data_IF_827238481567
#
_entry.id   IF_827238481567
#
_cell.length_a   1.000
_cell.length_b   1.000
_cell.length_c   1.000
_cell.angle_alpha   90.00
_cell.angle_beta   90.00
_cell.angle_gamma   90.00
#
_symmetry.space_group_name_H-M   'P 1'
#
loop_
_entity.id
_entity.type
_entity.pdbx_description
1 polymer ?
#
# COMPACT_ATOMS: atom_id res chain seq x y z
N UNK A 1 -20.93 -4.57 -27.03
CA UNK A 1 -21.47 -3.19 -26.76
C UNK A 1 -20.95 -3.02 -25.54
N UNK A 2 -19.80 -1.65 -25.37
CA UNK A 2 -19.66 -1.25 -24.44
C UNK A 2 -20.58 -0.03 -24.00
N UNK A 3 -21.22 -0.53 -23.13
CA UNK A 3 -22.00 1.16 -22.26
C UNK A 3 -20.95 2.48 -22.34
N UNK A 4 -21.46 3.55 -22.70
CA UNK A 4 -20.59 4.40 -22.46
C UNK A 4 -19.93 5.10 -21.21
N UNK A 5 -19.51 5.09 -20.71
CA UNK A 5 -19.03 5.77 -19.09
C UNK A 5 -19.84 6.85 -18.87
N UNK A 6 -20.71 6.71 -18.00
CA UNK A 6 -21.56 8.27 -17.29
C UNK A 6 -20.35 9.10 -17.25
N UNK A 7 -18.96 9.52 -16.90
CA UNK A 7 -17.86 10.56 -16.40
C UNK A 7 -17.24 10.85 -17.84
N UNK A 8 -17.24 12.55 -18.00
CA UNK A 8 -16.78 13.48 -18.85
C UNK A 8 -15.62 13.42 -18.63
N UNK A 9 -14.38 12.65 -19.76
CA UNK A 9 -13.11 12.97 -19.77
C UNK A 9 -12.39 14.06 -19.36
N UNK A 10 -11.58 14.30 -18.09
CA UNK A 10 -10.98 15.49 -17.84
C UNK A 10 -10.51 16.29 -18.62
N UNK A 11 -9.97 16.06 -19.88
CA UNK A 11 -10.06 17.07 -21.02
C UNK A 11 -10.64 17.64 -21.34
N UNK A 12 -11.96 16.94 -21.67
CA UNK A 12 -13.47 17.75 -22.20
C UNK A 12 -13.81 18.42 -20.73
N UNK A 13 -14.23 18.00 -19.50
CA UNK A 13 -13.97 19.09 -18.58
C UNK A 13 -13.04 20.28 -18.82
N UNK A 14 -11.69 19.98 -18.91
CA UNK A 14 -11.40 21.64 -18.94
C UNK A 14 -11.60 22.32 -19.95
N UNK A 15 -12.01 21.75 -21.14
CA UNK A 15 -12.58 22.52 -22.28
C UNK A 15 -13.51 23.35 -22.35
N UNK A 16 -14.52 22.04 -21.79
CA UNK A 16 -16.19 22.77 -21.39
C UNK A 16 -16.14 24.00 -20.13
N UNK A 17 -15.45 23.90 -19.55
CA UNK A 17 -15.01 25.14 -18.15
C UNK A 17 -14.68 25.76 -19.21
N UNK A 18 -13.65 26.03 -19.98
CA UNK A 18 -12.85 26.91 -20.47
C UNK A 18 -13.94 27.94 -21.22
N UNK A 19 -14.49 27.18 -21.95
CA UNK A 19 -15.91 28.10 -22.68
C UNK A 19 -16.49 28.51 -22.31
N UNK A 20 -17.44 27.94 -21.57
CA UNK A 20 -18.15 28.83 -20.02
C UNK A 20 -17.53 29.75 -19.82
N UNK A 21 -15.97 30.19 -19.43
CA UNK A 21 -15.72 31.35 -18.91
C UNK A 21 -15.21 31.91 -20.31
N UNK A 22 -15.18 31.79 -21.08
CA UNK A 22 -14.70 32.54 -22.62
C UNK A 22 -13.15 32.39 -22.51
N UNK A 23 -12.52 31.60 -22.00
CA UNK A 23 -11.04 32.05 -22.35
C UNK A 23 -10.19 30.87 -23.01
N UNK A 24 -9.19 30.78 -23.40
CA UNK A 24 -7.96 29.39 -23.49
C UNK A 24 -8.39 28.47 -22.61
N UNK A 25 -8.55 26.66 -22.51
CA UNK A 25 -8.21 25.95 -21.76
C UNK A 25 -6.58 26.36 -21.00
N UNK A 26 -6.02 26.69 -21.58
CA UNK A 26 -4.55 26.89 -20.96
C UNK A 26 -4.86 28.24 -19.85
N UNK A 27 -5.74 28.89 -20.00
CA UNK A 27 -6.14 30.28 -18.95
C UNK A 27 -6.31 29.66 -17.61
N UNK A 28 -5.21 30.59 -16.51
CA UNK A 28 -5.17 30.61 -15.09
C UNK A 28 -7.03 30.52 -14.63
N UNK A 29 -7.56 31.08 -14.95
CA UNK A 29 -9.31 31.37 -14.76
C UNK A 29 -9.54 29.90 -14.79
N UNK A 30 -9.16 28.78 -15.37
CA UNK A 30 -9.59 27.99 -15.37
C UNK A 30 -9.43 26.49 -14.47
N UNK A 31 -7.96 27.01 -14.06
CA UNK A 31 -7.11 26.72 -12.98
C UNK A 31 -8.52 26.99 -11.49
N UNK A 32 -8.25 28.43 -11.47
CA UNK A 32 -8.92 29.28 -10.22
C UNK A 32 -10.89 28.37 -10.43
N UNK A 33 -11.56 28.32 -12.03
CA UNK A 33 -12.60 27.60 -11.00
C UNK A 33 -12.33 26.10 -10.81
N UNK A 34 -11.59 25.14 -10.86
CA UNK A 34 -11.57 24.38 -10.98
C UNK A 34 -11.45 23.69 -9.32
N UNK A 35 -10.12 24.96 -8.91
CA UNK A 35 -10.20 25.01 -7.17
C UNK A 35 -11.44 25.80 -6.76
N UNK A 36 -12.37 26.60 -7.01
CA UNK A 36 -13.57 27.05 -6.48
C UNK A 36 -14.61 25.94 -6.32
N UNK A 37 -14.86 25.10 -7.42
CA UNK A 37 -15.66 23.87 -7.63
C UNK A 37 -15.23 22.80 -6.31
N UNK A 38 -13.99 22.42 -6.24
CA UNK A 38 -13.57 22.01 -5.69
C UNK A 38 -14.17 21.44 -3.90
N UNK A 39 -14.73 20.30 -4.15
CA UNK A 39 -15.53 20.62 -2.31
C UNK A 39 -14.56 19.59 -1.07
N UNK A 40 -13.19 19.18 -1.84
CA UNK A 40 -12.18 18.62 -1.03
C UNK A 40 -11.36 20.42 -0.57
N UNK A 41 -11.73 21.32 -0.95
CA UNK A 41 -10.34 22.44 -1.05
C UNK A 41 -10.21 22.84 0.22
N UNK A 42 -10.80 22.58 1.67
CA UNK A 42 -10.80 22.86 2.96
C UNK A 42 -9.85 21.96 3.51
N UNK A 43 -9.77 20.30 3.09
CA UNK A 43 -8.70 19.94 3.37
C UNK A 43 -7.45 20.09 3.48
N UNK A 44 -6.99 21.10 2.47
CA UNK A 44 -5.84 21.78 2.27
C UNK A 44 -5.23 22.28 3.20
N UNK A 45 -6.32 23.10 4.10
CA UNK A 45 -5.86 23.53 5.39
C UNK A 45 -5.65 22.45 6.47
N UNK A 46 -5.64 21.26 6.65
CA UNK A 46 -5.33 20.26 7.72
C UNK A 46 -4.10 19.85 7.36
N UNK A 47 -3.16 20.61 6.52
CA UNK A 47 -1.58 20.19 6.29
C UNK A 47 -0.85 21.42 6.80
N UNK A 48 0.54 20.98 7.02
CA UNK A 48 1.50 21.78 6.59
C UNK A 48 2.31 21.69 5.42
N UNK A 49 2.09 22.76 5.02
CA UNK A 49 2.56 22.87 3.40
C UNK A 49 3.72 23.77 3.42
N UNK A 50 4.93 23.37 2.94
CA UNK A 50 6.24 24.37 3.21
C UNK A 50 5.76 25.29 2.45
N UNK A 51 7.12 26.50 2.75
CA UNK A 51 7.51 27.73 2.19
C UNK A 51 8.19 27.75 1.27
N UNK A 52 8.30 28.72 0.43
CA UNK A 52 9.06 28.49 -0.73
C UNK A 52 10.50 28.41 -0.29
N UNK A 53 10.95 29.86 0.32
CA UNK A 53 11.79 30.10 1.45
C UNK A 53 12.46 29.04 2.23
N UNK A 54 11.62 28.66 2.78
CA UNK A 54 12.45 27.09 3.34
C UNK A 54 12.84 25.79 3.08
N UNK A 55 13.02 26.15 2.02
CA UNK A 55 12.79 24.60 0.87
C UNK A 55 14.61 24.87 0.51
N UNK A 56 15.32 24.10 0.97
CA UNK A 56 16.89 23.87 0.88
C UNK A 56 17.91 23.75 -0.63
N UNK A 57 16.95 24.10 -1.73
CA UNK A 57 17.70 23.92 -2.98
C UNK A 57 16.77 24.85 -3.87
N UNK A 58 16.08 26.02 -3.04
CA UNK A 58 15.63 26.93 -3.80
C UNK A 58 16.52 28.07 -4.17
N UNK A 59 16.29 28.72 -5.52
CA UNK A 59 17.37 29.97 -5.91
C UNK A 59 15.85 31.34 -5.60
N UNK A 60 16.20 32.13 -3.97
CA UNK A 60 15.61 33.00 -3.87
C UNK A 60 15.00 34.24 -4.67
N UNK A 61 15.86 34.40 -5.76
CA UNK A 61 15.79 35.14 -6.65
C UNK A 61 14.47 35.33 -7.22
N UNK A 62 14.30 33.64 -7.82
CA UNK A 62 13.19 33.48 -8.88
C UNK A 62 12.34 32.99 -8.31
N UNK A 63 11.65 33.24 -6.75
CA UNK A 63 10.47 33.31 -6.34
C UNK A 63 10.08 33.56 -5.53
N UNK A 64 8.66 34.29 -4.82
CA UNK A 64 7.96 34.89 -3.49
C UNK A 64 8.09 33.80 -2.81
N UNK A 65 9.01 34.46 -1.80
CA UNK A 65 9.73 33.83 -0.40
C UNK A 65 8.41 33.32 0.34
N UNK A 66 7.41 33.69 0.49
CA UNK A 66 6.32 33.61 1.31
C UNK A 66 5.07 32.15 0.74
N UNK A 67 5.29 32.61 -0.65
CA UNK A 67 4.12 31.45 -1.21
C UNK A 67 4.35 30.09 -0.68
N UNK A 68 3.40 29.44 -0.78
CA UNK A 68 3.59 27.91 -0.78
C UNK A 68 4.31 27.32 -1.46
N UNK A 69 5.11 26.24 -1.13
CA UNK A 69 5.52 25.04 -2.30
C UNK A 69 4.62 24.33 -3.19
N UNK A 70 5.40 24.34 -4.18
CA UNK A 70 4.40 22.98 -5.13
C UNK A 70 4.79 22.04 -4.88
N UNK A 71 4.62 21.48 -3.70
CA UNK A 71 4.80 19.62 -3.26
C UNK A 71 4.10 18.77 -3.87
N UNK A 72 4.83 18.32 -5.39
CA UNK A 72 4.45 17.14 -6.00
C UNK A 72 5.45 16.42 -5.73
N UNK A 73 5.79 16.10 -4.15
CA UNK A 73 6.25 14.42 -3.88
C UNK A 73 4.94 13.86 -2.68
N UNK A 74 3.77 14.12 -2.66
CA UNK A 74 3.55 13.44 -1.62
C UNK A 74 3.07 11.43 -1.74
N UNK A 75 3.68 11.43 -3.03
CA UNK A 75 3.61 9.74 -3.13
C UNK A 75 4.41 9.36 -2.71
N UNK A 76 5.98 9.83 -2.25
CA UNK A 76 7.09 10.07 -1.21
C UNK A 76 6.79 10.01 -0.07
N UNK A 77 6.91 10.87 0.01
CA UNK A 77 6.41 11.94 1.91
C UNK A 77 5.42 12.40 1.85
N UNK A 78 4.12 11.85 2.29
CA UNK A 78 3.29 12.56 2.63
C UNK A 78 3.27 14.01 3.29
N UNK A 79 2.56 15.24 3.16
CA UNK A 79 2.49 16.59 4.05
C UNK A 79 2.25 15.87 5.34
N UNK A 80 2.94 16.74 6.75
CA UNK A 80 2.19 16.45 7.67
C UNK A 80 1.10 17.03 8.48
N UNK A 81 0.14 16.00 8.67
CA UNK A 81 -1.53 16.63 8.70
C UNK A 81 -1.23 17.64 10.57
N UNK A 82 -2.29 18.42 10.90
CA UNK A 82 -1.67 19.99 11.65
C UNK A 82 -1.99 18.69 12.87
N UNK A 83 -2.67 17.78 13.21
CA UNK A 83 -3.75 17.30 14.19
C UNK A 83 -2.39 16.18 14.87
N UNK A 84 -1.35 15.82 13.77
CA UNK A 84 -0.15 14.77 14.59
C UNK A 84 0.19 15.13 15.54
N UNK A 85 0.84 16.44 16.23
CA UNK A 85 1.11 17.00 17.26
C UNK A 85 0.23 16.45 18.59
N UNK A 86 -1.39 16.94 18.70
CA UNK A 86 -2.17 17.02 19.19
C UNK A 86 -2.29 15.57 19.76
N UNK A 87 -2.21 14.46 19.01
CA UNK A 87 -2.49 13.15 19.19
C UNK A 87 -1.18 12.47 19.63
N UNK A 88 0.15 13.05 19.51
CA UNK A 88 1.13 12.57 20.21
C UNK A 88 1.19 13.11 21.63
N UNK A 89 0.75 14.13 21.85
CA UNK A 89 0.40 14.86 23.06
C UNK A 89 -0.73 14.37 24.11
N UNK A 90 -1.71 13.72 23.28
CA UNK A 90 -2.64 12.62 24.34
C UNK A 90 -1.55 11.91 24.93
N UNK A 91 -0.91 10.59 24.13
CA UNK A 91 -0.30 9.43 24.81
C UNK A 91 0.81 9.93 25.51
N UNK A 92 1.30 10.74 24.96
CA UNK A 92 2.60 11.40 25.76
C UNK A 92 2.07 11.84 27.33
N UNK A 93 0.82 12.54 27.75
CA UNK A 93 0.64 12.81 28.95
C UNK A 93 -0.57 11.73 29.34
N UNK A 94 -1.14 11.16 28.87
CA UNK A 94 -1.45 9.77 29.54
C UNK A 94 -0.24 9.08 30.21
N UNK A 95 0.60 8.45 29.29
CA UNK A 95 1.95 7.88 29.92
C UNK A 95 2.44 8.65 30.91
N UNK A 96 2.77 9.79 31.07
CA UNK A 96 3.10 10.73 31.98
C UNK A 96 2.24 10.85 33.50
N UNK A 97 1.29 10.73 33.06
CA UNK A 97 -0.13 10.47 34.39
C UNK A 97 -0.32 9.51 34.79
N UNK A 98 -0.22 8.13 34.28
CA UNK A 98 -0.76 7.04 34.07
C UNK A 98 0.21 6.03 34.81
N UNK A 99 1.44 6.10 34.00
CA UNK A 99 2.47 5.08 33.47
C UNK A 99 1.97 3.79 32.97
N UNK A 100 2.05 2.65 33.65
CA UNK A 100 2.07 1.30 33.25
C UNK A 100 -0.12 1.43 33.14
N UNK A 101 -0.30 1.86 33.93
CA UNK A 101 -2.10 1.80 33.40
C UNK A 101 -2.59 2.65 32.17
N UNK A 102 -1.93 3.03 31.49
CA UNK A 102 -1.44 3.28 30.14
C UNK A 102 -2.28 2.31 28.90
N UNK A 103 -1.85 1.14 29.21
CA UNK A 103 -1.68 -0.08 28.44
C UNK A 103 -3.54 -0.39 28.19
N UNK A 104 -3.85 0.05 29.29
CA UNK A 104 -5.77 -0.67 29.50
C UNK A 104 -6.66 0.24 29.17
N UNK A 105 -6.20 1.59 29.05
CA UNK A 105 -6.90 2.60 29.21
C UNK A 105 -6.80 4.01 28.35
N UNK A 106 -7.91 4.57 28.57
CA UNK A 106 -8.00 6.37 27.30
C UNK A 106 -8.45 5.71 26.28
N UNK A 107 -8.52 6.70 25.01
CA UNK A 107 -9.26 6.49 23.71
C UNK A 107 -8.20 5.90 23.14
N UNK A 108 -6.81 5.53 23.13
CA UNK A 108 -6.01 4.15 22.54
C UNK A 108 -5.07 3.12 24.20
N UNK A 109 -6.05 2.54 24.41
CA UNK A 109 -5.26 1.43 24.93
C UNK A 109 -3.58 0.92 24.31
N UNK A 110 -2.82 0.83 24.89
CA UNK A 110 -1.94 0.20 24.29
C UNK A 110 -1.45 -0.99 23.95
N UNK A 111 -2.53 -1.91 24.58
CA UNK A 111 -2.70 -2.84 23.77
C UNK A 111 -2.97 -3.33 22.74
N UNK A 112 -3.94 -2.67 22.65
CA UNK A 112 -5.12 -2.34 21.15
C UNK A 112 -4.72 -1.02 20.58
N UNK A 113 -3.76 -0.46 20.66
CA UNK A 113 -3.60 0.39 19.80
C UNK A 113 -3.99 0.48 18.37
N UNK A 114 -3.21 0.13 17.50
CA UNK A 114 -3.11 -0.55 16.50
C UNK A 114 -4.52 -1.25 15.97
N UNK A 115 -5.10 -1.99 16.93
CA UNK A 115 -7.03 -2.32 16.86
C UNK A 115 -8.25 -1.27 17.09
N UNK A 116 -7.78 -0.31 17.30
CA UNK A 116 -8.53 0.98 18.01
C UNK A 116 -8.55 1.75 17.09
N UNK A 117 -7.79 1.91 16.04
CA UNK A 117 -7.68 2.97 14.46
C UNK A 117 -7.70 2.00 13.31
N UNK A 118 -8.12 1.09 13.70
CA UNK A 118 -8.13 -0.25 12.29
C UNK A 118 -9.39 0.32 11.43
N UNK A 119 -10.23 0.17 11.88
CA UNK A 119 -11.63 0.31 11.16
C UNK A 119 -11.53 1.79 10.57
N UNK A 120 -10.77 2.68 10.74
CA UNK A 120 -10.76 3.72 9.67
C UNK A 120 -9.54 3.11 8.39
N UNK A 121 -9.51 2.22 7.81
CA UNK A 121 -8.79 1.99 6.82
C UNK A 121 -9.87 0.74 6.52
N UNK A 122 -10.76 0.37 6.37
CA UNK A 122 -11.75 -0.91 5.74
C UNK A 122 -12.35 -0.19 4.54
N UNK A 123 -12.73 0.80 4.38
CA UNK A 123 -12.92 1.79 3.70
C UNK A 123 -11.75 2.14 2.22
N UNK A 124 -10.54 2.37 3.12
CA UNK A 124 -9.50 2.94 2.21
C UNK A 124 -9.20 1.50 1.42
N UNK A 125 -8.75 0.28 2.13
CA UNK A 125 -8.20 -1.14 1.30
C UNK A 125 -9.72 -1.92 0.95
N UNK A 126 -11.04 -1.70 1.27
CA UNK A 126 -11.99 -2.49 1.11
C UNK A 126 -11.57 -3.71 1.78
N UNK A 127 -11.76 -3.94 2.88
CA UNK A 127 -11.54 -4.98 3.66
C UNK A 127 -12.29 -5.10 5.11
N UNK A 128 -12.78 -6.10 5.88
CA UNK A 128 -13.02 -6.10 6.86
C UNK A 128 -11.70 -5.55 7.78
N UNK A 129 -12.42 -5.28 9.42
CA UNK A 129 -11.25 -5.01 10.25
C UNK A 129 -9.94 -6.29 10.53
N UNK A 130 -10.48 -7.35 10.83
CA UNK A 130 -10.57 -9.08 11.22
C UNK A 130 -9.18 -9.45 10.04
N UNK A 131 -9.34 -8.66 8.78
CA UNK A 131 -8.51 -8.83 7.53
C UNK A 131 -7.35 -7.55 7.53
N UNK A 132 -7.23 -6.62 8.46
CA UNK A 132 -6.38 -5.49 8.84
C UNK A 132 -5.28 -5.69 9.91
N UNK A 133 -4.23 -6.06 9.76
CA UNK A 133 -3.15 -5.71 10.67
C UNK A 133 -2.77 -4.07 10.46
N UNK A 134 -2.02 -3.04 11.06
CA UNK A 134 -1.10 -2.19 11.56
C UNK A 134 -0.03 -2.60 12.37
N UNK A 135 1.18 -2.75 11.55
CA UNK A 135 1.78 -3.42 12.29
C UNK A 135 3.47 -3.51 11.49
N UNK A 136 4.48 -3.29 12.26
CA UNK A 136 5.86 -3.04 11.60
C UNK A 136 5.96 -2.13 10.50
N UNK A 137 7.37 -2.42 9.65
CA UNK A 137 7.27 -1.50 8.00
C UNK A 137 6.96 -2.70 7.13
N UNK A 138 6.94 -1.77 5.69
CA UNK A 138 6.35 -2.31 4.94
C UNK A 138 7.27 -3.76 4.42
N UNK A 139 8.06 -3.73 4.44
CA UNK A 139 9.18 -4.67 3.70
C UNK A 139 9.12 -5.91 4.76
N UNK A 140 9.13 -5.40 6.00
CA UNK A 140 8.89 -6.48 7.32
C UNK A 140 7.78 -7.18 6.93
N UNK A 141 6.39 -6.14 6.95
CA UNK A 141 5.17 -7.49 6.58
C UNK A 141 5.76 -7.90 5.30
N UNK A 142 6.15 -7.90 4.47
CA UNK A 142 6.20 -8.48 3.11
C UNK A 142 6.59 -9.81 3.34
N UNK A 143 7.83 -9.69 4.12
CA UNK A 143 8.42 -10.92 4.50
C UNK A 143 7.48 -12.03 5.21
N UNK A 144 6.93 -11.26 6.45
CA UNK A 144 5.82 -12.23 7.44
C UNK A 144 5.26 -13.09 6.60
N UNK A 145 4.26 -12.45 5.49
CA UNK A 145 3.33 -12.62 4.63
C UNK A 145 3.94 -13.62 3.77
N UNK A 146 4.96 -13.82 2.78
CA UNK A 146 6.16 -15.07 1.78
C UNK A 146 6.12 -15.91 2.62
N UNK A 147 6.68 -15.81 4.34
CA UNK A 147 6.84 -17.12 4.94
C UNK A 147 6.25 -17.71 5.23
N UNK A 148 4.79 -17.37 4.93
CA UNK A 148 3.69 -17.99 5.10
C UNK A 148 2.78 -18.56 3.81
N UNK A 149 2.47 -17.46 2.83
CA UNK A 149 2.24 -18.05 1.59
C UNK A 149 3.28 -18.61 0.35
N UNK A 150 4.54 -18.06 0.36
CA UNK A 150 5.25 -19.15 -0.34
C UNK A 150 6.22 -20.44 0.25
N UNK A 151 4.81 -21.42 0.19
CA UNK A 151 5.19 -22.96 0.08
C UNK A 151 6.13 -23.82 -1.14
N UNK A 152 7.42 -23.65 -1.69
CA UNK A 152 7.51 -24.07 -2.58
C UNK A 152 7.98 -25.52 -2.62
N UNK A 153 7.48 -26.03 -3.58
CA UNK A 153 7.35 -27.52 -4.48
C UNK A 153 8.32 -27.96 -5.76
N UNK A 154 8.75 -29.21 -6.00
CA UNK A 154 9.43 -29.26 -7.42
C UNK A 154 8.54 -28.71 -8.51
N UNK A 155 7.08 -29.06 -8.66
CA UNK A 155 6.75 -28.44 -9.19
C UNK A 155 6.21 -26.84 -9.52
N UNK A 156 5.74 -26.24 -7.85
CA UNK A 156 5.72 -24.94 -8.24
C UNK A 156 6.64 -24.07 -7.49
N UNK A 157 7.67 -23.47 -7.64
CA UNK A 157 8.28 -23.12 -7.13
C UNK A 157 8.72 -21.25 -7.25
N UNK A 158 8.14 -21.16 -8.40
CA UNK A 158 8.71 -19.35 -8.89
C UNK A 158 7.66 -18.48 -8.17
N UNK A 159 8.45 -17.35 -8.03
CA UNK A 159 7.66 -15.85 -7.61
C UNK A 159 7.48 -15.20 -8.87
N UNK A 160 6.48 -14.97 -9.27
CA UNK A 160 6.37 -13.60 -10.64
C UNK A 160 5.90 -12.22 -9.97
N UNK A 161 6.62 -11.42 -10.64
CA UNK A 161 6.60 -10.05 -10.24
C UNK A 161 7.17 -8.98 -11.84
N UNK A 162 6.92 -8.19 -11.61
CA UNK A 162 6.77 -6.47 -12.60
C UNK A 162 8.36 -7.06 -12.73
N UNK A 163 9.39 -6.43 -14.06
CA UNK A 163 10.34 -5.81 -14.09
C UNK A 163 10.49 -4.18 -13.48
N UNK A 164 11.85 -4.50 -12.88
CA UNK A 164 12.45 -2.80 -12.04
C UNK A 164 11.34 -2.82 -10.85
N UNK A 165 10.87 -3.58 -10.43
CA UNK A 165 9.95 -3.35 -9.16
C UNK A 165 10.73 -2.97 -7.98
N UNK A 166 10.17 -1.75 -7.37
CA UNK A 166 10.86 -1.34 -5.93
C UNK A 166 12.01 -2.16 -5.29
N UNK A 167 13.11 -1.18 -5.38
CA UNK A 167 14.60 -2.64 -4.93
C UNK A 167 14.17 -3.17 -3.88
N UNK A 168 13.23 -2.85 -2.77
CA UNK A 168 13.12 -3.69 -1.73
C UNK A 168 12.79 -5.12 -1.51
N UNK A 169 11.12 -4.81 -2.58
CA UNK A 169 10.29 -6.02 -2.97
C UNK A 169 11.52 -6.63 -3.40
N UNK A 170 12.36 -6.10 -4.51
CA UNK A 170 13.25 -7.60 -5.40
C UNK A 170 14.17 -7.74 -4.83
N UNK A 171 14.79 -7.12 -3.60
CA UNK A 171 15.64 -7.82 -2.85
C UNK A 171 14.61 -8.95 -1.38
N UNK A 172 13.49 -8.86 -1.16
CA UNK A 172 12.57 -9.44 0.11
C UNK A 172 12.23 -10.66 -1.15
N UNK A 173 12.11 -11.40 -2.50
CA UNK A 173 11.91 -12.28 -3.61
C UNK A 173 13.23 -13.04 -3.54
N UNK A 174 14.01 -11.89 -3.90
CA UNK A 174 15.54 -12.77 -3.72
C UNK A 174 15.87 -13.10 -2.79
N UNK A 175 16.10 -13.03 -1.18
CA UNK A 175 16.19 -13.23 0.21
C UNK A 175 15.38 -14.39 0.04
N UNK A 176 14.03 -14.43 0.12
CA UNK A 176 13.08 -15.80 0.10
C UNK A 176 13.29 -16.76 -1.07
N UNK A 177 13.84 -16.43 -1.89
CA UNK A 177 13.96 -17.66 -2.76
C UNK A 177 15.25 -18.39 -2.28
N UNK A 178 16.17 -17.30 -2.27
CA UNK A 178 17.61 -18.34 -1.01
C UNK A 178 17.54 -18.96 -0.15
N UNK A 179 16.61 -17.96 0.94
CA UNK A 179 15.86 -18.81 1.91
C UNK A 179 15.64 -20.08 1.71
N UNK A 180 14.75 -20.37 0.32
CA UNK A 180 14.43 -21.61 0.69
C UNK A 180 15.61 -22.53 -0.29
N UNK A 181 16.36 -22.05 -0.30
CA UNK A 181 17.64 -23.00 -1.22
C UNK A 181 17.39 -23.05 -2.99
N UNK A 182 16.57 -22.16 -3.74
CA UNK A 182 16.07 -21.95 -4.76
C UNK A 182 17.37 -21.33 -5.50
N UNK A 183 17.51 -21.63 -6.87
CA UNK A 183 18.23 -20.27 -7.85
C UNK A 183 17.21 -19.38 -8.24
N UNK A 184 17.82 -18.46 -8.00
CA UNK A 184 16.99 -17.14 -8.37
C UNK A 184 16.71 -16.81 -9.58
N UNK A 185 18.14 -17.20 -10.75
CA UNK A 185 17.40 -17.29 -11.61
C UNK A 185 16.58 -17.85 -12.47
N UNK A 186 16.36 -18.93 -12.00
CA UNK A 186 15.42 -19.80 -12.73
C UNK A 186 13.74 -19.49 -11.79
N UNK A 187 13.97 -18.88 -10.80
CA UNK A 187 12.88 -18.99 -9.66
C UNK A 187 12.16 -17.79 -9.04
N UNK A 188 13.17 -16.62 -9.73
CA UNK A 188 12.05 -15.02 -9.58
C UNK A 188 12.05 -15.09 -11.53
N UNK A 189 10.65 -15.07 -11.42
CA UNK A 189 10.28 -14.60 -12.88
C UNK A 189 9.93 -13.18 -12.75
N UNK A 190 10.69 -12.97 -13.64
CA UNK A 190 10.45 -11.02 -13.90
C UNK A 190 9.54 -10.87 -15.14
N UNK A 191 8.44 -10.30 -15.15
CA UNK A 191 7.69 -9.85 -16.82
C UNK A 191 8.56 -8.31 -16.96
N UNK A 192 9.06 -8.40 -18.20
CA UNK A 192 9.48 -6.86 -19.27
C UNK A 192 8.85 -6.54 -20.05
N UNK A 193 8.54 -5.40 -20.06
CA UNK A 193 7.95 -4.46 -21.12
C UNK A 193 8.44 -4.63 -22.45
N UNK A 194 7.84 -4.71 -23.53
CA UNK A 194 8.10 -4.92 -24.94
C UNK A 194 9.00 -3.82 -25.05
N UNK A 195 10.37 -4.47 -26.24
CA UNK A 195 11.20 -3.58 -26.70
C UNK A 195 10.28 -2.07 -27.35
N UNK A 196 10.95 -1.06 -26.50
CA UNK A 196 10.32 0.48 -26.81
C UNK A 196 9.73 0.84 -26.16
N UNK A 197 8.93 0.23 -25.18
CA UNK A 197 8.20 -0.16 -24.34
C UNK A 197 8.39 0.20 -22.74
N UNK A 198 7.80 1.12 -21.34
CA UNK A 198 8.16 1.41 -20.56
C UNK A 198 6.63 0.30 -19.59
N UNK A 199 5.82 0.75 -19.57
CA UNK A 199 4.55 -0.44 -19.24
C UNK A 199 4.33 -1.56 -19.66
N UNK A 200 4.00 -2.59 -18.63
CA UNK A 200 3.35 -3.71 -19.33
C UNK A 200 2.20 -3.92 -19.53
N UNK A 201 1.97 -4.30 -20.68
CA UNK A 201 0.73 -4.76 -21.25
C UNK A 201 0.13 -5.49 -20.47
N UNK A 202 -1.59 -5.20 -20.65
CA UNK A 202 -2.46 -6.36 -19.27
C UNK A 202 -2.01 -8.01 -20.16
N UNK A 203 -2.50 -7.39 -21.29
CA UNK A 203 -2.67 -9.27 -22.40
C UNK A 203 -1.00 -10.14 -22.11
N UNK A 204 -0.16 -9.47 -21.85
CA UNK A 204 1.55 -9.36 -21.92
C UNK A 204 1.50 -10.57 -20.24
N UNK A 205 0.68 -9.90 -19.35
CA UNK A 205 0.89 -10.58 -17.65
C UNK A 205 -0.02 -10.99 -17.68
N UNK A 206 -1.11 -11.14 -18.80
CA UNK A 206 -2.23 -12.88 -18.85
C UNK A 206 -1.19 -13.64 -19.35
N UNK A 207 -0.70 -13.51 -20.58
CA UNK A 207 -0.06 -14.48 -21.22
C UNK A 207 1.27 -15.49 -20.75
N UNK A 208 2.06 -14.58 -19.45
CA UNK A 208 2.64 -15.06 -18.86
C UNK A 208 1.66 -16.21 -17.84
N UNK A 209 0.81 -15.55 -17.36
CA UNK A 209 0.15 -16.02 -15.86
C UNK A 209 -0.37 -17.87 -16.40
N UNK A 210 -1.02 -17.74 -17.76
CA UNK A 210 -1.77 -18.64 -18.82
C UNK A 210 -0.92 -19.74 -18.69
N UNK A 211 0.50 -19.41 -19.38
CA UNK A 211 1.38 -20.00 -19.93
C UNK A 211 2.17 -20.80 -18.60
N UNK A 212 2.29 -20.39 -17.23
CA UNK A 212 3.59 -20.74 -16.73
C UNK A 212 2.94 -21.00 -15.11
N UNK A 213 1.93 -20.16 -15.17
CA UNK A 213 1.06 -20.32 -13.98
C UNK A 213 0.85 -21.81 -12.93
N UNK A 214 0.94 -23.16 -13.19
CA UNK A 214 1.43 -23.98 -12.98
C UNK A 214 2.70 -24.60 -12.06
N UNK A 215 3.59 -23.79 -12.63
CA UNK A 215 4.77 -23.11 -11.88
C UNK A 215 5.11 -22.41 -10.72
N UNK A 216 4.06 -21.37 -10.87
CA UNK A 216 4.39 -20.24 -9.99
C UNK A 216 3.28 -20.56 -8.77
N UNK A 217 4.04 -20.32 -7.57
CA UNK A 217 3.79 -20.27 -6.10
C UNK A 217 3.16 -19.21 -5.83
N UNK A 218 3.61 -18.10 -6.30
CA UNK A 218 3.28 -17.18 -5.79
C UNK A 218 3.08 -15.45 -7.23
N UNK A 219 2.01 -14.81 -6.91
CA UNK A 219 2.25 -13.59 -8.18
C UNK A 219 2.24 -12.85 -6.68
N UNK A 220 3.23 -11.68 -6.76
CA UNK A 220 3.99 -10.71 -6.00
C UNK A 220 4.30 -9.54 -7.09
N UNK A 221 2.85 -8.51 -7.21
CA UNK A 221 3.48 -7.41 -7.99
C UNK A 221 2.88 -5.98 -6.85
N UNK A 222 3.07 -4.98 -7.48
CA UNK A 222 2.96 -3.87 -7.00
C UNK A 222 1.24 -3.57 -7.54
N UNK A 223 0.78 -2.33 -6.89
CA UNK A 223 -0.96 -2.26 -7.35
C UNK A 223 -0.40 -1.28 -7.94
N UNK A 224 0.06 -0.43 -7.68
CA UNK A 224 0.92 1.34 -8.74
C UNK A 224 2.66 0.86 -9.05
N UNK A 225 2.94 0.96 -10.02
CA UNK A 225 4.32 1.08 -10.13
C UNK A 225 5.23 2.14 -9.73
N UNK A 226 6.04 2.07 -9.05
CA UNK A 226 6.76 3.50 -8.33
C UNK A 226 6.91 4.51 -9.43
N UNK A 227 7.64 4.01 -10.48
CA UNK A 227 8.52 4.94 -11.42
C UNK A 227 7.50 5.09 -12.34
N UNK A 228 6.94 4.32 -12.92
CA UNK A 228 6.01 4.51 -14.10
C UNK A 228 4.58 5.24 -13.72
N UNK A 229 4.11 5.14 -12.75
CA UNK A 229 2.83 5.30 -11.91
C UNK A 229 1.76 4.34 -12.59
N UNK A 230 2.27 3.27 -13.55
CA UNK A 230 1.22 2.84 -13.61
C UNK A 230 0.43 2.04 -13.10
N UNK A 231 -0.54 1.88 -12.80
CA UNK A 231 -1.97 1.17 -11.85
C UNK A 231 -2.42 -0.53 -12.93
N UNK A 232 -2.12 -1.53 -11.83
CA UNK A 232 -2.07 -2.53 -12.11
C UNK A 232 -3.42 -3.09 -12.46
N UNK A 233 -4.26 -3.81 -13.17
CA UNK A 233 -5.75 -4.37 -12.75
C UNK A 233 -5.41 -5.91 -11.81
N UNK A 234 -5.12 -4.76 -10.55
CA UNK A 234 -5.05 -6.07 -9.12
C UNK A 234 -6.30 -7.23 -9.61
N UNK A 235 -7.52 -7.28 -9.51
CA UNK A 235 -8.85 -8.08 -9.77
C UNK A 235 -8.45 -9.28 -11.14
N UNK A 236 -8.15 -8.38 -12.33
CA UNK A 236 -7.82 -9.46 -13.30
C UNK A 236 -6.65 -10.19 -13.06
N UNK A 237 -5.67 -9.99 -12.42
CA UNK A 237 -4.69 -10.54 -12.29
C UNK A 237 -4.47 -11.44 -11.28
N UNK A 238 -5.10 -10.67 -10.15
CA UNK A 238 -6.38 -12.22 -8.81
C UNK A 238 -6.35 -13.21 -9.38
N UNK A 239 -7.47 -13.09 -10.44
CA UNK A 239 -8.15 -14.03 -10.98
C UNK A 239 -7.68 -14.61 -11.94
N UNK A 240 -6.55 -14.38 -12.67
CA UNK A 240 -5.99 -14.93 -13.30
C UNK A 240 -5.13 -15.90 -12.66
N UNK A 241 -4.38 -15.37 -11.57
CA UNK A 241 -3.21 -16.33 -11.01
C UNK A 241 -4.02 -17.41 -10.08
N UNK A 242 -5.03 -17.11 -9.44
CA UNK A 242 -5.86 -17.74 -8.65
C UNK A 242 -6.58 -19.25 -9.50
N UNK A 243 -6.46 -18.76 -10.80
CA UNK A 243 -7.15 -20.33 -12.02
C UNK A 243 -6.12 -20.53 -12.41
N UNK A 244 -5.09 -20.59 -11.89
CA UNK A 244 -3.87 -21.73 -12.36
C UNK A 244 -2.96 -22.05 -11.01
N UNK A 245 -3.74 -21.54 -9.55
CA UNK A 245 -3.67 -22.26 -8.37
C UNK A 245 -2.55 -21.22 -7.61
N UNK A 246 -2.15 -20.18 -8.57
CA UNK A 246 -1.13 -19.66 -7.62
C UNK A 246 -1.68 -18.75 -6.55
N UNK A 247 -1.08 -18.35 -5.37
CA UNK A 247 -1.50 -16.84 -4.43
C UNK A 247 -1.21 -16.15 -5.25
N UNK A 248 -1.93 -14.68 -5.03
CA UNK A 248 -2.03 -13.51 -5.25
C UNK A 248 -1.83 -12.19 -4.56
N UNK A 249 -0.79 -11.64 -4.57
CA UNK A 249 -0.80 -10.67 -3.34
C UNK A 249 0.29 -9.37 -3.70
N UNK A 250 -0.05 -8.49 -3.21
CA UNK A 250 -0.22 -6.72 -3.59
C UNK A 250 0.99 -5.72 -2.46
N UNK A 251 1.88 -5.55 -3.27
CA UNK A 251 2.68 -4.21 -3.00
C UNK A 251 1.65 -3.16 -2.88
N UNK A 252 1.47 -2.80 -2.09
CA UNK A 252 -0.13 -1.56 -2.08
C UNK A 252 0.64 -0.08 -1.65
N UNK A 253 1.99 0.01 -1.79
CA UNK A 253 3.10 1.07 -1.04
C UNK A 253 2.26 2.45 -1.78
N UNK A 254 2.24 2.81 -3.27
CA UNK A 254 1.40 3.60 -4.01
C UNK A 254 -0.10 3.57 -4.58
N UNK A 255 -0.55 2.53 -4.16
CA UNK A 255 -2.07 2.09 -4.27
C UNK A 255 -2.79 2.90 -3.30
N UNK A 256 -2.34 2.69 -1.37
CA UNK A 256 -3.05 2.70 -0.86
C UNK A 256 -3.69 4.54 -0.42
N UNK A 257 -4.81 5.01 -0.35
CA UNK A 257 -4.96 6.11 0.06
C UNK A 257 -5.06 7.04 -1.38
N UNK A 258 -4.48 6.01 -2.63
CA UNK A 258 -4.50 7.06 -3.84
C UNK A 258 -5.49 6.51 -4.94
N UNK A 259 -5.31 5.26 -5.42
CA UNK A 259 -6.81 4.35 -6.15
C UNK A 259 -7.57 3.88 -5.00
N UNK A 260 -8.70 3.83 -5.65
CA UNK A 260 -9.98 3.03 -4.94
C UNK A 260 -9.37 0.91 -4.74
N UNK A 261 -9.37 0.48 -3.25
CA UNK A 261 -9.53 -0.56 -3.81
C UNK A 261 -10.23 -1.28 -2.60
N UNK A 262 -10.62 -2.27 -3.11
CA UNK A 262 -11.65 -3.65 -3.08
C UNK A 262 -10.65 -4.87 -2.76
N UNK A 263 -10.13 -5.13 -1.69
CA UNK A 263 -9.11 -6.01 -1.67
C UNK A 263 -9.90 -7.53 -1.17
N UNK A 264 -11.12 -7.27 -0.59
CA UNK A 264 -11.92 -8.35 0.02
C UNK A 264 -12.80 -8.61 -1.51
N UNK A 265 -13.23 -8.16 -2.39
CA UNK A 265 -14.27 -8.01 -3.63
C UNK A 265 -13.59 -8.84 -4.31
N UNK A 266 -12.01 -8.33 -4.35
CA UNK A 266 -11.02 -8.80 -5.63
C UNK A 266 -10.77 -9.83 -5.49
N UNK A 267 -11.04 -10.48 -3.99
CA UNK A 267 -10.27 -11.85 -3.62
C UNK A 267 -8.80 -12.08 -3.43
N UNK A 268 -7.94 -10.86 -3.22
CA UNK A 268 -6.76 -11.24 -3.22
C UNK A 268 -6.41 -12.10 -1.63
N UNK A 269 -5.10 -12.88 -1.90
CA UNK A 269 -4.70 -13.19 -0.95
C UNK A 269 -3.63 -12.75 -0.02
N UNK A 270 -3.51 -11.84 -0.17
CA UNK A 270 -2.59 -10.90 0.72
C UNK A 270 -2.43 -9.48 0.33
N UNK A 271 -1.83 -8.56 0.97
CA UNK A 271 -0.89 -7.98 0.55
C UNK A 271 -0.39 -6.59 1.85
N UNK A 272 0.25 -5.68 1.39
CA UNK A 272 1.02 -4.85 2.37
C UNK A 272 1.12 -3.58 1.92
N UNK A 273 1.53 -2.42 2.77
CA UNK A 273 1.62 -1.17 2.15
C UNK A 273 2.09 -0.23 3.52
N UNK A 274 3.19 0.85 3.28
CA UNK A 274 3.45 1.98 3.64
C UNK A 274 2.27 2.82 4.36
N UNK A 275 2.34 3.61 5.17
CA UNK A 275 1.30 4.55 5.67
C UNK A 275 2.28 6.00 5.70
N UNK A 276 3.62 6.11 5.38
CA UNK A 276 4.47 7.43 5.37
C UNK A 276 4.04 8.21 4.01
N UNK A 277 3.41 8.04 3.08
CA UNK A 277 3.35 8.30 1.22
C UNK A 277 2.38 9.08 1.54
N UNK A 278 0.30 8.78 0.08
CA UNK A 278 -0.62 9.69 0.51
C UNK A 278 -1.52 8.68 1.67
N UNK A 279 -1.02 8.52 2.89
CA UNK A 279 -1.38 8.08 3.65
C UNK A 279 -0.85 9.08 5.18
N UNK A 280 0.18 10.01 4.88
CA UNK A 280 0.50 10.89 5.27
C UNK A 280 0.96 10.55 6.97
N UNK A 281 1.43 9.58 7.28
CA UNK A 281 1.84 9.07 8.82
C UNK A 281 3.46 10.20 8.94
N UNK A 282 4.02 10.19 8.40
CA UNK A 282 5.46 10.66 8.59
C UNK A 282 6.29 9.37 8.60
N UNK A 283 7.75 10.08 7.97
CA UNK A 283 8.84 8.82 7.55
C UNK A 283 8.81 7.87 8.48
N UNK A 284 8.80 6.83 7.81
CA UNK A 284 9.06 5.29 8.69
C UNK A 284 7.51 5.23 9.26
N UNK A 285 6.31 5.49 8.96
CA UNK A 285 5.21 5.04 10.15
C UNK A 285 4.97 3.93 9.83
N UNK A 286 4.08 3.38 10.79
CA UNK A 286 3.26 2.17 10.94
C UNK A 286 3.10 1.50 9.55
N UNK A 287 3.64 0.60 9.34
CA UNK A 287 2.87 -0.52 7.97
C UNK A 287 1.51 -0.95 8.48
N UNK A 288 0.98 -1.44 6.91
CA UNK A 288 -0.18 -2.79 6.86
C UNK A 288 0.01 -3.57 6.40
N UNK A 289 -0.93 -4.48 7.04
CA UNK A 289 -0.78 -5.92 6.24
C UNK A 289 -2.21 -6.48 5.86
N UNK A 290 -2.88 -7.06 4.80
CA UNK A 290 -3.69 -7.32 4.61
C UNK A 290 -3.87 -9.04 4.46
N UNK A 291 -4.96 -9.99 5.17
CA UNK A 291 -4.94 -11.43 5.02
C UNK A 291 -6.33 -11.45 4.94
N UNK A 292 -6.96 -11.85 3.24
CA UNK A 292 -7.98 -12.35 3.02
C UNK A 292 -8.53 -13.30 4.11
N UNK A 293 -9.91 -13.20 4.75
CA UNK A 293 -10.70 -13.76 5.69
C UNK A 293 -10.63 -15.42 5.11
N UNK A 294 -10.71 -15.98 3.82
CA UNK A 294 -10.78 -17.54 3.15
C UNK A 294 -9.52 -17.78 3.86
N UNK A 295 -8.34 -17.45 4.14
CA UNK A 295 -7.20 -18.01 4.62
C UNK A 295 -7.07 -18.17 6.16
N UNK A 296 -7.94 -17.42 6.81
CA UNK A 296 -7.89 -17.35 8.26
C UNK A 296 -7.37 -18.73 9.39
N UNK A 297 -8.41 -19.97 8.27
CA UNK A 297 -7.86 -20.85 8.86
C UNK A 297 -6.87 -21.90 8.40
N UNK A 298 -6.78 -21.68 7.11
CA UNK A 298 -5.36 -22.61 6.25
C UNK A 298 -4.32 -22.03 6.53
N UNK A 299 -4.31 -20.52 6.45
CA UNK A 299 -2.73 -20.25 6.62
C UNK A 299 -2.39 -19.79 7.53
N UNK A 300 -0.95 -19.93 8.41
CA UNK A 300 -1.05 -19.67 9.91
C UNK A 300 0.44 -18.79 9.39
N UNK A 301 0.88 -18.05 10.55
CA UNK A 301 1.74 -17.47 10.44
C UNK A 301 2.81 -18.51 10.46
N UNK A 302 4.21 -18.18 9.83
CA UNK A 302 5.45 -18.80 10.50
C UNK A 302 5.77 -18.59 11.91
N UNK A 303 5.90 -17.20 12.13
CA UNK A 303 6.65 -17.15 13.28
C UNK A 303 5.63 -17.14 14.55
N UNK A 304 4.68 -18.56 14.52
CA UNK A 304 3.82 -18.74 15.83
C UNK A 304 4.00 -18.34 17.08
N UNK A 305 5.54 -18.64 17.51
CA UNK A 305 5.92 -18.65 19.05
C UNK A 305 6.34 -17.25 19.66
N UNK A 306 6.58 -16.27 18.36
CA UNK A 306 7.31 -15.35 18.77
C UNK A 306 5.91 -14.24 19.74
N UNK A 307 4.82 -14.15 19.44
CA UNK A 307 3.49 -13.57 19.23
C UNK A 307 2.92 -13.96 20.76
N UNK A 308 3.06 -15.83 20.81
CA UNK A 308 2.50 -16.30 21.90
C UNK A 308 3.14 -15.76 23.36
N UNK A 309 5.15 -15.83 23.38
CA UNK A 309 5.71 -15.46 24.53
C UNK A 309 5.52 -13.84 24.99
N UNK A 310 4.89 -12.79 23.94
CA UNK A 310 4.60 -11.81 24.75
C UNK A 310 3.35 -11.41 25.35
N UNK A 311 1.98 -12.21 24.41
CA UNK A 311 1.00 -12.41 24.92
C UNK A 311 1.00 -13.21 25.95
N UNK A 312 1.64 -13.68 26.70
CA UNK A 312 1.23 -14.62 27.64
C UNK A 312 2.65 -14.74 28.75
N UNK A 313 3.00 -13.21 28.41
CA UNK A 313 4.01 -12.94 29.84
C UNK A 313 5.52 -13.62 30.36
N UNK A 314 6.07 -13.91 28.79
CA UNK A 314 7.14 -14.89 28.74
C UNK A 314 7.20 -16.47 28.95
N UNK A 315 5.65 -16.89 28.86
CA UNK A 315 5.52 -17.95 28.85
C UNK A 315 5.37 -18.67 27.33
N UNK A 316 6.29 -19.71 27.37
CA UNK A 316 6.49 -20.44 25.79
C UNK A 316 5.18 -21.40 26.00
N UNK A 317 4.48 -21.64 24.97
CA UNK A 317 3.14 -22.73 24.55
C UNK A 317 3.80 -24.45 24.75
N UNK A 318 2.26 -24.68 25.41
CA UNK A 318 3.00 -26.51 25.83
C UNK A 318 3.43 -27.02 24.46
N UNK A 319 3.67 -28.54 24.68
CA UNK A 319 3.67 -29.13 23.72
C UNK A 319 2.47 -29.38 23.08
N UNK A 320 1.13 -29.88 23.27
CA UNK A 320 -0.34 -29.52 23.33
C UNK A 320 -0.82 -28.30 22.71
N UNK A 321 -0.56 -27.35 23.47
CA UNK A 321 -1.19 -26.12 23.36
C UNK A 321 -0.40 -25.40 21.24
N UNK A 322 0.77 -26.31 21.33
CA UNK A 322 1.58 -26.02 19.57
C UNK A 322 0.26 -26.81 18.87
N UNK A 323 -0.62 -27.84 19.25
CA UNK A 323 -0.66 -28.81 18.31
C UNK A 323 -2.41 -28.32 17.82
N UNK A 324 -2.68 -27.10 18.58
CA UNK A 324 -3.63 -26.46 18.49
C UNK A 324 -4.25 -25.07 17.89
N UNK A 325 -2.80 -24.62 17.93
CA UNK A 325 -2.75 -23.04 17.25
C UNK A 325 -2.00 -23.63 15.87
#
# INVERSE_FOLDING_TARGET
VMEPSPFEHPADVVQRIAAELKCSPTDERVALRLDEEDTLRHFRECFYIPKMQDLPSIDLSLVNKDEHAIYFLGNSLGLQPKLVKTYLEEELEKWAKMGAYGHEVGKRPWITGDESIVGLMTDIVGASEKEIALMNALTVNLHLLLLSFFKPTPKRFKILLEAKAFPSDHYAVESQLQFHGLNVEKSMRIIKPREGEELLRMEDILDVIEKEGDSIAVILFSGVHFYTGQLFDMPAITKAGQAKGCFVGFDLAHAVGNVELHLHDWGVDFACWCSYKYLNSGAGGLAGAFVHEKHAHTIKPAMKDLMYYFKHKGKLPTVQQRREL
#
